data_IF_967134970401
#
_entry.id   IF_967134970401
#
_cell.length_a   1.000
_cell.length_b   1.000
_cell.length_c   1.000
_cell.angle_alpha   90.00
_cell.angle_beta   90.00
_cell.angle_gamma   90.00
#
_symmetry.space_group_name_H-M   'P 1'
#
loop_
_entity.id
_entity.type
_entity.pdbx_description
1 polymer ?
#
# COMPACT_ATOMS: atom_id res chain seq x y z
N UNK A 1 3.37 74.68 -17.85
CA UNK A 1 2.08 73.37 -17.94
C UNK A 1 2.45 72.26 -18.99
N UNK A 2 2.80 71.35 -18.88
CA UNK A 2 3.08 70.15 -19.81
C UNK A 2 3.65 69.21 -18.79
N UNK A 3 3.13 68.12 -18.37
CA UNK A 3 3.87 66.92 -17.87
C UNK A 3 4.02 65.87 -18.69
N UNK A 4 4.83 64.99 -18.74
CA UNK A 4 4.64 63.20 -19.06
C UNK A 4 5.76 62.57 -18.19
N UNK A 5 5.83 61.43 -17.29
CA UNK A 5 5.63 60.27 -17.15
C UNK A 5 6.80 59.40 -17.88
N UNK A 6 7.10 59.04 -16.60
CA UNK A 6 8.31 58.29 -16.72
C UNK A 6 8.09 56.83 -17.45
N UNK A 7 9.30 55.85 -18.11
CA UNK A 7 8.82 54.57 -18.27
C UNK A 7 9.74 53.67 -17.28
N UNK A 8 9.33 53.61 -16.30
CA UNK A 8 9.60 52.07 -14.96
C UNK A 8 10.01 50.87 -16.22
N UNK A 9 10.84 50.03 -16.32
CA UNK A 9 11.28 49.77 -17.17
C UNK A 9 11.27 47.96 -15.94
N UNK A 10 10.01 47.27 -16.79
CA UNK A 10 9.82 45.96 -15.92
C UNK A 10 10.75 45.10 -16.38
N UNK A 11 11.58 44.39 -15.92
CA UNK A 11 12.54 43.38 -16.49
C UNK A 11 12.11 42.24 -15.98
N UNK A 12 11.26 41.41 -16.44
CA UNK A 12 10.78 40.07 -15.95
C UNK A 12 11.71 38.93 -16.26
N UNK A 13 12.43 38.41 -15.04
CA UNK A 13 13.67 37.70 -15.00
C UNK A 13 12.55 36.02 -15.19
N UNK A 14 12.64 35.35 -16.03
CA UNK A 14 11.83 34.25 -16.21
C UNK A 14 13.03 33.40 -15.89
N UNK A 15 13.04 32.67 -14.44
CA UNK A 15 13.82 31.73 -14.41
C UNK A 15 13.20 30.41 -14.72
N UNK A 16 13.78 29.94 -16.46
CA UNK A 16 13.65 28.65 -16.92
C UNK A 16 14.03 27.64 -15.87
N UNK A 17 13.45 27.07 -14.87
CA UNK A 17 14.00 25.72 -14.34
C UNK A 17 13.74 24.43 -15.34
N UNK A 18 14.55 24.56 -15.84
CA UNK A 18 14.61 23.43 -16.92
C UNK A 18 15.39 22.23 -15.93
N UNK A 19 14.58 21.85 -15.02
CA UNK A 19 14.76 20.31 -14.09
C UNK A 19 13.88 19.07 -15.42
N UNK A 20 14.40 19.20 -16.34
CA UNK A 20 13.98 17.56 -17.35
C UNK A 20 14.74 16.36 -16.49
N UNK A 21 13.86 16.29 -15.49
CA UNK A 21 13.93 14.66 -14.85
C UNK A 21 13.92 13.58 -15.97
N UNK A 22 15.28 13.38 -16.78
CA UNK A 22 15.53 11.89 -17.43
C UNK A 22 14.90 10.88 -16.25
N UNK A 23 13.79 10.49 -16.76
CA UNK A 23 13.60 9.26 -16.17
C UNK A 23 14.19 7.69 -16.58
N UNK A 24 15.46 7.36 -15.81
CA UNK A 24 15.77 6.66 -15.55
C UNK A 24 14.71 5.79 -14.70
N UNK A 25 14.60 4.35 -14.62
CA UNK A 25 13.75 3.78 -13.13
C UNK A 25 14.65 4.17 -11.84
N UNK A 26 14.37 4.85 -10.80
CA UNK A 26 15.49 5.94 -9.73
C UNK A 26 15.28 4.76 -8.81
N UNK A 27 15.69 4.68 -7.91
CA UNK A 27 15.93 3.72 -6.59
C UNK A 27 15.09 4.62 -6.21
N UNK A 28 14.23 3.64 -5.40
CA UNK A 28 13.14 4.04 -4.14
C UNK A 28 14.15 4.02 -2.87
N UNK A 29 14.17 4.76 -2.27
CA UNK A 29 14.90 5.60 -0.88
C UNK A 29 14.01 5.52 -0.10
N UNK A 30 14.04 4.84 1.49
CA UNK A 30 13.43 5.06 2.53
C UNK A 30 14.48 5.62 3.30
N UNK A 31 13.69 6.87 3.71
CA UNK A 31 14.86 7.81 4.49
C UNK A 31 14.65 7.38 5.93
N UNK A 32 13.13 7.26 6.41
CA UNK A 32 13.23 6.71 7.92
C UNK A 32 11.43 6.25 7.49
N UNK A 33 11.01 5.48 8.59
CA UNK A 33 9.83 4.65 8.51
C UNK A 33 8.72 5.65 8.09
N UNK A 34 9.03 6.94 8.21
CA UNK A 34 7.81 7.24 7.42
C UNK A 34 7.72 8.49 6.20
N UNK A 35 9.18 8.84 6.12
CA UNK A 35 9.84 9.53 4.26
C UNK A 35 9.71 8.24 3.62
N UNK A 36 9.44 8.05 2.02
CA UNK A 36 9.80 7.14 1.17
C UNK A 36 10.10 8.70 0.02
N UNK A 37 11.39 8.56 -0.76
CA UNK A 37 11.61 9.28 -1.74
C UNK A 37 11.89 8.39 -3.14
N UNK A 38 11.47 9.27 -4.39
CA UNK A 38 11.46 8.27 -5.57
C UNK A 38 10.19 7.11 -5.87
N UNK A 39 9.09 7.16 -5.59
CA UNK A 39 8.66 6.67 -5.00
C UNK A 39 7.71 6.76 -6.28
N UNK A 40 6.51 5.85 -7.19
CA UNK A 40 5.42 6.60 -7.96
C UNK A 40 4.18 5.79 -7.56
N UNK A 41 2.89 6.81 -7.64
CA UNK A 41 1.68 6.10 -7.50
C UNK A 41 1.66 4.98 -8.52
N UNK A 42 1.12 4.08 -7.96
CA UNK A 42 0.83 2.63 -7.95
C UNK A 42 -0.81 2.44 -8.93
N UNK A 43 -1.20 1.76 -9.60
CA UNK A 43 -2.39 1.50 -9.84
C UNK A 43 -3.48 1.94 -8.55
N UNK A 44 -4.78 2.34 -9.11
CA UNK A 44 -5.91 2.68 -8.37
C UNK A 44 -5.11 3.49 -7.10
N UNK A 45 -4.31 4.44 -6.94
CA UNK A 45 -3.69 5.04 -5.79
C UNK A 45 -4.91 5.34 -4.88
N UNK A 46 -5.65 6.37 -4.90
CA UNK A 46 -6.83 7.27 -4.62
C UNK A 46 -7.61 5.75 -2.96
N UNK A 47 -7.46 4.47 -4.15
CA UNK A 47 -8.58 3.38 -2.72
C UNK A 47 -7.18 2.93 -2.46
N UNK A 48 -5.84 2.55 -3.04
CA UNK A 48 -5.13 2.38 -2.12
C UNK A 48 -4.63 3.10 -0.73
N UNK A 49 -4.31 4.30 -0.97
CA UNK A 49 -3.98 4.97 0.10
C UNK A 49 -5.49 6.17 0.66
N UNK A 50 -7.10 5.58 0.90
CA UNK A 50 -7.96 5.88 1.48
C UNK A 50 -7.84 6.17 2.99
N UNK A 51 -7.77 7.46 3.14
CA UNK A 51 -7.18 7.79 4.75
C UNK A 51 -8.83 7.46 5.64
N UNK A 52 -9.42 6.98 5.18
CA UNK A 52 -11.18 6.49 5.91
C UNK A 52 -10.41 5.91 7.27
N UNK A 53 -11.39 6.99 8.20
CA UNK A 53 -11.27 6.02 9.88
C UNK A 53 -11.66 5.03 10.08
N UNK A 54 -10.96 4.46 11.31
CA UNK A 54 -11.87 2.95 11.72
C UNK A 54 -13.17 3.62 12.02
N UNK A 55 -14.06 1.94 11.69
CA UNK A 55 -15.36 2.41 11.77
C UNK A 55 -15.60 1.84 13.57
N UNK A 56 -16.42 3.18 13.96
CA UNK A 56 -16.81 3.26 15.44
C UNK A 56 -17.66 1.91 15.69
N UNK A 57 -18.04 1.90 14.95
CA UNK A 57 -19.40 0.51 15.40
C UNK A 57 -18.26 -0.85 15.08
N UNK A 58 -17.52 -1.50 15.19
CA UNK A 58 -17.00 -2.73 15.64
C UNK A 58 -17.49 -4.02 14.92
N UNK A 59 -18.99 -3.84 15.53
CA UNK A 59 -19.88 -5.10 14.29
C UNK A 59 -19.26 -5.14 13.22
N UNK A 60 -19.31 -3.56 12.90
CA UNK A 60 -18.97 -3.83 10.96
C UNK A 60 -17.86 -3.92 10.59
N UNK A 61 -16.68 -4.90 11.35
CA UNK A 61 -15.70 -5.42 11.24
C UNK A 61 -16.06 -6.40 10.97
N UNK A 62 -15.60 -7.43 10.01
CA UNK A 62 -15.82 -8.69 10.16
C UNK A 62 -14.35 -9.68 9.94
N UNK A 63 -14.19 -10.09 11.18
CA UNK A 63 -12.83 -11.19 11.47
C UNK A 63 -12.86 -12.06 10.23
N UNK A 64 -11.67 -12.35 9.87
CA UNK A 64 -11.06 -13.12 8.96
C UNK A 64 -10.04 -14.08 9.50
N UNK A 65 -9.67 -14.91 8.55
CA UNK A 65 -8.27 -15.66 8.51
C UNK A 65 -7.87 -15.43 7.20
N UNK A 66 -6.08 -15.57 6.60
CA UNK A 66 -5.54 -15.69 5.26
C UNK A 66 -6.30 -16.75 4.80
N UNK A 67 -6.91 -17.92 5.22
CA UNK A 67 -6.99 -19.04 4.20
C UNK A 67 -8.69 -18.33 3.74
N UNK A 68 -9.65 -17.81 4.99
CA UNK A 68 -10.62 -17.94 4.74
C UNK A 68 -10.88 -16.52 2.94
N UNK A 69 -10.19 -14.98 3.57
CA UNK A 69 -9.85 -14.49 1.95
C UNK A 69 -8.96 -15.45 1.23
N UNK A 70 -8.40 -16.29 1.19
CA UNK A 70 -7.87 -17.21 -0.19
C UNK A 70 -8.76 -18.17 -0.88
N UNK A 71 -9.86 -18.06 -0.11
CA UNK A 71 -11.58 -18.78 -0.87
C UNK A 71 -12.27 -17.61 -1.44
N UNK A 72 -12.41 -16.15 -1.13
CA UNK A 72 -12.87 -15.37 -1.47
C UNK A 72 -13.01 -15.83 -3.35
N UNK A 73 -14.41 -15.44 -4.00
CA UNK A 73 -14.26 -15.20 -5.18
C UNK A 73 -13.60 -14.12 -5.59
N UNK A 74 -13.64 -13.98 -7.05
CA UNK A 74 -12.70 -12.29 -7.33
C UNK A 74 -14.12 -12.02 -7.79
N UNK A 75 -14.08 -10.56 -8.24
CA UNK A 75 -15.51 -9.56 -8.95
C UNK A 75 -15.63 -10.08 -10.13
N UNK A 76 -17.16 -10.01 -10.28
CA UNK A 76 -18.12 -10.64 -11.22
C UNK A 76 -17.23 -9.92 -12.42
N UNK A 77 -17.21 -10.33 -13.47
CA UNK A 77 -17.00 -10.02 -15.22
C UNK A 77 -17.33 -8.29 -15.35
N UNK A 78 -18.76 -8.40 -14.46
CA UNK A 78 -19.70 -7.03 -15.35
C UNK A 78 -19.32 -5.96 -14.01
N UNK A 79 -18.17 -6.10 -12.84
CA UNK A 79 -17.82 -4.58 -12.23
C UNK A 79 -16.53 -4.17 -13.57
N UNK A 80 -16.79 -2.71 -13.37
CA UNK A 80 -16.11 -1.73 -14.45
C UNK A 80 -14.88 -1.73 -13.28
N UNK A 81 -14.04 -3.04 -13.52
CA UNK A 81 -12.37 -2.90 -12.48
C UNK A 81 -11.31 -3.25 -12.99
N UNK A 82 -10.59 -1.74 -13.18
CA UNK A 82 -8.99 -1.49 -14.11
C UNK A 82 -8.27 -1.31 -13.59
N UNK A 83 -6.95 -0.85 -13.82
CA UNK A 83 -5.53 -0.28 -12.99
C UNK A 83 -6.02 1.12 -13.18
N UNK A 84 -6.81 1.76 -14.05
CA UNK A 84 -7.63 3.27 -13.92
C UNK A 84 -8.31 3.71 -13.33
N UNK A 85 -9.28 2.33 -12.09
CA UNK A 85 -10.84 2.80 -11.64
C UNK A 85 -10.19 2.89 -9.86
N UNK A 86 -9.96 4.53 -10.20
CA UNK A 86 -9.84 5.04 -8.75
C UNK A 86 -10.84 4.88 -7.61
N UNK A 87 -12.04 4.42 -7.97
CA UNK A 87 -12.79 4.07 -6.68
C UNK A 87 -12.57 2.95 -6.18
N UNK A 88 -13.40 2.81 -5.35
CA UNK A 88 -13.62 1.20 -4.16
C UNK A 88 -15.27 0.57 -4.84
N UNK A 89 -15.03 -0.33 -5.27
CA UNK A 89 -16.23 -1.07 -5.24
C UNK A 89 -16.77 -1.83 -4.20
N UNK A 90 -18.20 -2.14 -4.32
CA UNK A 90 -18.75 -2.03 -3.33
C UNK A 90 -18.08 -3.71 -2.32
N UNK A 91 -17.52 -4.44 -2.85
CA UNK A 91 -16.64 -5.39 -2.08
C UNK A 91 -15.51 -4.90 -1.34
N UNK A 92 -14.77 -3.62 -1.73
CA UNK A 92 -13.55 -3.05 -1.38
C UNK A 92 -13.91 -1.90 -0.30
N UNK A 93 -15.30 -1.79 0.10
CA UNK A 93 -15.53 -1.12 1.04
C UNK A 93 -15.83 -1.69 2.23
N UNK A 94 -15.95 -2.65 2.28
CA UNK A 94 -16.23 -3.87 3.66
C UNK A 94 -14.93 -3.59 4.44
N UNK A 95 -15.40 -3.70 5.50
CA UNK A 95 -13.90 -3.70 6.60
C UNK A 95 -13.82 -4.93 7.34
N UNK A 96 -12.04 -5.12 7.33
CA UNK A 96 -12.30 -6.75 8.03
C UNK A 96 -10.88 -6.32 9.23
N UNK A 97 -11.12 -7.61 10.01
CA UNK A 97 -10.02 -7.85 11.04
C UNK A 97 -9.38 -9.30 10.84
N UNK A 98 -8.22 -9.00 10.02
CA UNK A 98 -7.83 -10.08 9.80
C UNK A 98 -5.95 -10.93 10.38
N UNK A 99 -6.26 -11.93 10.98
CA UNK A 99 -5.66 -11.86 11.77
C UNK A 99 -4.90 -13.52 11.64
N UNK A 100 -3.64 -13.70 11.60
CA UNK A 100 -2.40 -14.44 10.43
C UNK A 100 -0.88 -14.07 11.18
N UNK A 101 -0.31 -15.00 10.83
CA UNK A 101 1.41 -15.15 10.98
C UNK A 101 1.90 -14.42 9.99
N UNK A 102 3.17 -13.48 10.46
CA UNK A 102 3.74 -12.65 9.37
C UNK A 102 4.74 -13.53 8.48
N UNK A 103 5.01 -14.17 7.23
CA UNK A 103 5.22 -15.11 6.79
C UNK A 103 6.72 -14.38 6.32
N UNK A 104 6.29 -12.79 5.13
CA UNK A 104 7.38 -12.27 4.93
C UNK A 104 7.07 -11.14 4.86
N UNK A 105 7.91 -9.81 4.93
CA UNK A 105 7.75 -8.78 4.89
C UNK A 105 9.13 -8.09 3.73
N UNK A 106 8.05 -6.91 3.54
CA UNK A 106 9.07 -6.02 1.93
C UNK A 106 8.53 -4.65 1.63
N UNK A 107 9.27 -3.74 1.64
CA UNK A 107 8.96 -2.86 0.89
C UNK A 107 8.79 -2.53 -0.68
N UNK A 108 7.56 -2.18 -1.27
CA UNK A 108 7.46 -1.98 -2.49
C UNK A 108 7.73 -0.10 -3.44
N UNK A 109 7.99 -0.37 -4.52
CA UNK A 109 8.36 1.11 -5.36
C UNK A 109 7.02 1.93 -5.43
N UNK A 110 6.00 1.43 -5.02
CA UNK A 110 5.17 2.59 -4.43
C UNK A 110 5.47 3.10 -3.11
N UNK A 111 6.50 2.79 -2.57
CA UNK A 111 6.39 3.25 -1.00
C UNK A 111 5.79 2.44 0.38
N UNK A 112 4.77 1.19 -0.05
CA UNK A 112 3.94 0.55 0.17
C UNK A 112 4.61 -0.38 1.62
N UNK A 113 4.65 -0.92 2.65
CA UNK A 113 5.00 -1.40 3.25
C UNK A 113 4.00 -3.14 3.56
N UNK A 114 4.50 -4.19 2.63
CA UNK A 114 3.69 -5.33 3.02
C UNK A 114 4.06 -6.18 3.52
N UNK A 115 3.05 -6.46 4.55
CA UNK A 115 3.04 -7.97 5.26
C UNK A 115 2.21 -9.26 4.50
N UNK A 116 3.21 -10.04 4.22
CA UNK A 116 2.49 -11.82 3.65
C UNK A 116 2.08 -12.25 5.35
N UNK A 117 0.54 -12.73 5.08
CA UNK A 117 0.28 -13.63 6.14
C UNK A 117 -0.08 -14.87 5.84
N UNK A 118 -0.37 -15.64 6.56
CA UNK A 118 -0.86 -17.12 6.33
C UNK A 118 -1.65 -17.34 7.64
N UNK A 119 -2.55 -18.30 8.33
CA UNK A 119 -3.42 -18.51 9.27
C UNK A 119 -1.73 -18.75 10.31
N UNK A 120 -2.98 -18.39 11.38
CA UNK A 120 -1.83 -18.68 12.75
C UNK A 120 -1.24 -19.71 13.26
N UNK A 121 -2.16 -20.48 12.95
CA UNK A 121 -1.50 -22.22 13.24
C UNK A 121 -0.77 -22.36 11.63
N UNK A 122 -0.52 -22.11 10.76
CA UNK A 122 0.26 -22.68 9.57
C UNK A 122 -0.63 -23.83 8.63
N UNK A 123 -1.40 -24.06 8.91
CA UNK A 123 -2.08 -25.31 8.42
C UNK A 123 -2.46 -25.44 7.19
N UNK A 124 -3.63 -24.05 6.77
CA UNK A 124 -3.95 -23.90 5.89
C UNK A 124 -3.41 -23.12 4.53
N UNK A 125 -3.56 -23.66 3.84
CA UNK A 125 -3.15 -22.99 2.27
C UNK A 125 -3.36 -21.31 2.25
N UNK A 126 -2.67 -20.91 1.32
CA UNK A 126 -2.97 -19.34 0.75
C UNK A 126 -2.04 -18.26 1.40
N UNK A 127 -2.13 -17.30 1.07
CA UNK A 127 -1.06 -16.94 1.70
C UNK A 127 -2.08 -15.12 1.11
N UNK A 128 -2.20 -13.78 2.30
CA UNK A 128 -2.42 -12.71 1.65
C UNK A 128 -1.95 -11.65 1.86
N UNK A 129 -1.68 -10.64 1.48
CA UNK A 129 -0.88 -8.84 1.60
C UNK A 129 -1.99 -8.61 2.38
N UNK A 130 -1.44 -7.94 3.37
CA UNK A 130 -1.75 -6.51 4.08
C UNK A 130 -1.01 -5.82 4.06
N UNK A 131 -1.07 -4.63 3.34
CA UNK A 131 -0.05 -3.43 2.88
C UNK A 131 -0.56 -1.86 3.65
N UNK A 132 0.14 -1.53 3.92
CA UNK A 132 0.59 -0.33 4.62
C UNK A 132 0.69 0.80 3.64
N UNK A 133 0.41 1.73 3.42
CA UNK A 133 0.90 2.77 2.76
C UNK A 133 1.98 4.13 3.09
N UNK A 134 2.62 4.70 2.32
CA UNK A 134 3.51 5.81 2.92
C UNK A 134 2.40 7.16 3.29
N UNK A 135 3.04 7.81 4.33
CA UNK A 135 1.53 8.84 4.71
C UNK A 135 1.84 9.11 6.00
N UNK A 136 1.76 10.43 7.06
CA UNK A 136 1.40 11.04 7.90
C UNK A 136 0.36 9.82 9.02
N UNK A 137 -0.72 9.87 8.19
CA UNK A 137 -1.65 8.65 8.70
C UNK A 137 -0.97 7.49 8.93
N UNK A 138 -0.41 6.67 8.47
CA UNK A 138 0.50 5.24 8.79
C UNK A 138 2.00 5.41 9.06
N UNK A 139 2.33 6.62 9.65
CA UNK A 139 3.62 6.61 10.17
C UNK A 139 4.22 5.88 11.59
N UNK A 140 3.05 6.10 12.24
CA UNK A 140 3.21 5.12 13.79
C UNK A 140 3.37 3.23 13.55
N UNK A 141 2.26 2.97 12.60
CA UNK A 141 2.19 2.00 11.95
C UNK A 141 3.51 1.42 11.60
N UNK A 142 3.78 2.07 10.81
CA UNK A 142 4.87 1.92 9.61
C UNK A 142 6.24 1.94 10.56
N UNK A 143 6.50 2.88 11.68
CA UNK A 143 7.63 2.56 12.86
C UNK A 143 7.72 1.09 13.74
N UNK A 144 6.35 1.18 13.57
CA UNK A 144 6.39 -0.61 14.91
C UNK A 144 6.27 -1.47 13.54
N UNK A 145 6.49 -1.49 12.91
CA UNK A 145 6.90 -2.28 11.75
C UNK A 145 8.42 -2.81 11.64
N UNK A 146 8.80 -1.40 11.40
CA UNK A 146 9.96 -1.43 10.92
C UNK A 146 11.18 -1.39 12.63
N UNK A 147 10.45 -1.51 13.37
CA UNK A 147 10.99 -1.86 14.68
C UNK A 147 11.02 -3.25 14.92
N UNK A 148 10.66 -4.16 14.19
CA UNK A 148 10.62 -5.44 13.84
C UNK A 148 11.53 -6.02 13.14
N UNK A 149 12.55 -5.61 12.08
CA UNK A 149 13.33 -5.63 10.98
C UNK A 149 14.53 -5.56 11.69
N UNK A 150 15.88 -5.78 10.81
CA UNK A 150 16.99 -5.48 11.33
C UNK A 150 17.84 -4.57 10.53
N UNK A 151 16.94 -3.32 9.72
CA UNK A 151 16.88 -2.83 8.40
C UNK A 151 17.18 -1.35 9.54
N UNK A 152 18.40 -0.83 8.70
CA UNK A 152 18.73 0.43 8.84
C UNK A 152 18.60 1.59 7.88
N UNK A 153 18.41 2.87 8.26
CA UNK A 153 17.89 4.24 7.26
C UNK A 153 19.10 4.89 7.05
N UNK A 154 19.28 5.53 5.87
CA UNK A 154 18.70 5.55 4.66
C UNK A 154 18.92 3.86 3.93
N UNK A 155 18.18 3.51 2.92
CA UNK A 155 18.53 2.43 2.03
C UNK A 155 17.71 2.24 1.15
N UNK A 156 17.80 1.54 -0.03
CA UNK A 156 17.28 2.08 -1.65
C UNK A 156 17.34 1.19 -2.13
N UNK A 157 16.41 0.45 -2.78
CA UNK A 157 15.95 -0.55 -4.07
C UNK A 157 15.58 -0.05 -4.94
N UNK A 158 15.34 -0.94 -6.42
CA UNK A 158 14.67 -0.40 -7.64
C UNK A 158 13.30 -0.88 -8.13
N UNK A 159 12.62 -2.06 -7.32
CA UNK A 159 11.47 -2.88 -7.30
C UNK A 159 10.81 -3.05 -6.07
N UNK A 160 11.05 -4.17 -5.80
CA UNK A 160 11.07 -4.37 -3.92
C UNK A 160 12.16 -4.98 -3.09
N UNK A 161 12.24 -4.86 -1.79
CA UNK A 161 13.28 -5.10 -1.20
C UNK A 161 12.29 -6.24 -0.29
N UNK A 162 12.91 -7.39 0.03
CA UNK A 162 12.38 -8.00 1.20
C UNK A 162 13.48 -7.48 2.48
N UNK A 163 12.78 -7.80 3.86
CA UNK A 163 13.12 -7.38 4.47
C UNK A 163 13.26 -8.32 6.09
N UNK A 164 13.81 -8.43 6.38
CA UNK A 164 14.64 -9.70 7.30
C UNK A 164 13.91 -9.39 8.70
N UNK A 165 12.97 -10.10 9.99
CA UNK A 165 12.25 -10.17 10.71
C UNK A 165 13.19 -10.49 11.86
N UNK A 166 13.18 -9.93 13.31
CA UNK A 166 13.55 -10.10 13.88
C UNK A 166 13.27 -10.76 14.52
N UNK A 167 12.00 -11.34 14.73
CA UNK A 167 11.59 -12.50 15.32
C UNK A 167 9.98 -12.53 14.44
N UNK A 168 9.37 -13.46 14.46
CA UNK A 168 8.09 -13.98 13.92
C UNK A 168 6.59 -13.18 14.68
N UNK A 169 5.59 -13.29 14.17
CA UNK A 169 4.77 -12.15 14.95
C UNK A 169 3.11 -12.98 13.96
N UNK A 170 2.64 -12.99 15.10
CA UNK A 170 1.13 -13.39 14.88
C UNK A 170 0.78 -11.80 14.94
N UNK A 171 -0.52 -11.28 14.20
CA UNK A 171 -0.65 -9.79 14.22
C UNK A 171 -2.73 -10.18 13.86
N UNK A 172 -2.93 -9.17 14.50
CA UNK A 172 -4.31 -8.87 14.02
C UNK A 172 -4.14 -7.30 12.82
N UNK A 173 -4.40 -7.37 11.62
CA UNK A 173 -4.92 -6.00 11.18
C UNK A 173 -6.21 -5.55 11.24
N UNK A 174 -6.83 -4.29 11.18
CA UNK A 174 -7.58 -3.40 10.65
C UNK A 174 -7.44 -3.38 9.46
N UNK A 175 -8.37 -2.84 8.19
CA UNK A 175 -8.49 -2.50 6.90
C UNK A 175 -9.42 -2.82 6.70
N UNK A 176 -9.55 -2.00 4.88
CA UNK A 176 -10.60 -2.61 3.82
C UNK A 176 -9.96 -3.63 2.45
N UNK A 177 -11.12 -4.21 2.40
CA UNK A 177 -10.45 -5.57 1.10
C UNK A 177 -10.03 -4.31 0.28
N UNK A 178 -8.92 -4.59 -0.72
CA UNK A 178 -8.99 -4.34 -2.12
C UNK A 178 -8.70 -5.58 -3.07
N UNK A 179 -8.64 -5.13 -4.47
CA UNK A 179 -8.44 -6.22 -5.23
C UNK A 179 -7.56 -5.83 -6.14
N UNK A 180 -6.60 -6.47 -5.76
CA UNK A 180 -4.99 -5.86 -6.48
C UNK A 180 -4.98 -6.51 -7.87
N UNK A 181 -5.74 -5.62 -9.32
CA UNK A 181 -5.72 -6.05 -10.42
C UNK A 181 -4.80 -6.21 -11.49
N UNK A 182 -3.34 -5.29 -10.75
CA UNK A 182 -2.03 -5.97 -11.35
C UNK A 182 -1.46 -6.79 -11.05
N UNK A 183 -2.01 -7.82 -10.08
CA UNK A 183 -1.74 -9.25 -9.95
C UNK A 183 -3.09 -10.67 -10.16
N UNK A 184 -3.96 -9.44 -10.51
CA UNK A 184 -5.01 -10.70 -11.37
C UNK A 184 -4.89 -11.21 -12.35
N UNK A 185 -5.34 -12.51 -12.68
CA UNK A 185 -5.28 -13.28 -14.46
C UNK A 185 -6.68 -12.31 -14.61
N UNK A 186 -6.71 -12.24 -16.26
CA UNK A 186 -7.87 -11.82 -16.82
C UNK A 186 -9.54 -12.65 -16.27
N UNK A 187 -9.19 -13.71 -16.08
CA UNK A 187 -10.65 -14.03 -15.30
C UNK A 187 -11.02 -13.27 -13.94
N UNK A 188 -10.34 -12.50 -13.29
CA UNK A 188 -10.26 -11.67 -12.08
C UNK A 188 -10.08 -12.97 -10.86
N UNK A 189 -9.62 -14.48 -10.98
CA UNK A 189 -10.07 -15.29 -9.91
C UNK A 189 -8.77 -14.44 -9.44
N UNK A 190 -9.26 -15.21 -8.41
CA UNK A 190 -8.34 -14.80 -6.39
C UNK A 190 -7.23 -15.07 -6.22
N UNK A 191 -6.66 -15.64 -7.80
CA UNK A 191 -5.53 -16.51 -7.16
C UNK A 191 -4.59 -15.31 -8.50
N UNK A 192 -3.55 -14.48 -7.57
CA UNK A 192 -2.10 -14.46 -8.60
C UNK A 192 -1.50 -14.95 -9.49
N UNK A 193 -1.35 -14.05 -10.28
CA UNK A 193 -0.41 -14.72 -11.94
C UNK A 193 0.76 -14.87 -11.58
N UNK A 194 1.69 -14.63 -10.30
CA UNK A 194 2.87 -14.96 -9.72
C UNK A 194 2.36 -14.52 -7.99
N UNK A 195 3.02 -14.99 -7.05
CA UNK A 195 3.50 -16.47 -7.04
C UNK A 195 1.61 -16.69 -7.04
N UNK A 196 1.48 -17.78 -7.41
CA UNK A 196 0.06 -18.60 -7.75
C UNK A 196 -0.53 -19.03 -6.16
N UNK A 197 0.31 -19.26 -5.44
CA UNK A 197 -0.26 -19.27 -3.61
C UNK A 197 -0.90 -18.19 -3.05
N UNK A 198 -0.41 -16.31 -3.57
CA UNK A 198 -1.18 -15.96 -3.05
C UNK A 198 -2.66 -15.37 -3.39
N UNK A 199 -3.27 -14.95 -2.70
CA UNK A 199 -4.52 -14.07 -3.04
C UNK A 199 -4.48 -12.51 -3.83
N UNK A 200 -5.21 -12.73 -4.43
CA UNK A 200 -5.22 -11.17 -5.40
C UNK A 200 -6.39 -10.29 -4.69
N UNK A 201 -7.07 -10.64 -3.91
CA UNK A 201 -7.79 -10.16 -2.33
C UNK A 201 -6.94 -9.73 -1.54
N UNK A 202 -6.29 -8.35 -0.96
CA UNK A 202 -5.88 -7.99 0.58
C UNK A 202 -6.40 -7.16 1.27
N UNK A 203 -5.34 -6.79 2.25
CA UNK A 203 -5.88 -5.78 2.85
C UNK A 203 -5.44 -4.38 2.95
N UNK A 204 -6.18 -3.39 1.97
CA UNK A 204 -5.29 -2.19 2.19
C UNK A 204 -6.22 -0.89 1.65
N UNK A 205 -5.88 -0.19 2.13
CA UNK A 205 -5.08 0.38 3.61
C UNK A 205 -5.10 -0.94 4.50
N UNK A 206 -3.79 -0.93 5.51
CA UNK A 206 -4.28 -1.35 7.17
C UNK A 206 -4.13 0.01 7.51
N UNK A 207 -5.38 0.11 8.47
CA UNK A 207 -5.70 1.35 9.22
C UNK A 207 -5.46 1.05 11.12
N UNK A 208 -5.07 -0.78 11.23
CA UNK A 208 -4.59 -0.66 12.75
C UNK A 208 -4.39 -2.18 12.81
N UNK A 209 -3.01 -2.34 13.86
CA UNK A 209 -2.62 -3.29 13.64
C UNK A 209 -2.70 -3.42 15.76
N UNK A 210 -2.60 -4.92 15.57
CA UNK A 210 -2.17 -5.33 16.98
C UNK A 210 -1.61 -6.40 17.07
N UNK A 211 -0.49 -6.68 17.69
CA UNK A 211 0.43 -8.06 18.11
C UNK A 211 -0.37 -8.75 18.97
N UNK A 212 -0.58 -9.93 18.13
CA UNK A 212 -0.90 -11.04 19.53
C UNK A 212 0.12 -11.98 20.31
N UNK A 213 0.10 -12.24 21.25
CA UNK A 213 1.09 -12.32 22.25
C UNK A 213 0.43 -13.90 22.26
#
# INVERSE_FOLDING_TARGET
>A
MNGALFPALLAAFVIGSAFAKSMTAGAVTFVSPCECQGQKSGSRWPAKTDPSPLPLDKSTIQTVTPSQIYEWKGPEPSVPLTSETDTRIAAEQKWYSLTGRVVNLKVEGDGDITLVLKDADGKKAGSVNAEIPVGPEWCELRKLIFGWTTQSFPFSFKASQRLELREQHVITVTGMAFFDVDHASADRSNRRTKPKKYAVWEIHPVMALHVDQ
#
